data_IF_411611574711
#
_entry.id   IF_411611574711
#
_cell.length_a   1.000
_cell.length_b   1.000
_cell.length_c   1.000
_cell.angle_alpha   90.00
_cell.angle_beta   90.00
_cell.angle_gamma   90.00
#
_symmetry.space_group_name_H-M   'P 1'
#
loop_
_entity.id
_entity.type
_entity.pdbx_description
1 polymer ?
#
# COMPACT_ATOMS: atom_id res chain seq x y z
N UNK A 1 9.21 -15.14 12.29
CA UNK A 1 10.29 -15.27 11.85
C UNK A 1 11.17 -13.94 11.92
N UNK A 2 11.87 -13.80 12.85
CA UNK A 2 13.18 -12.60 12.90
C UNK A 2 13.90 -11.97 11.56
N UNK A 3 13.66 -10.88 11.58
CA UNK A 3 14.54 -10.41 9.96
C UNK A 3 15.36 -9.84 10.43
N UNK A 4 16.74 -10.05 9.82
CA UNK A 4 18.07 -8.97 10.37
C UNK A 4 17.74 -7.63 9.79
N UNK A 5 17.85 -6.50 10.63
CA UNK A 5 17.61 -5.35 10.66
C UNK A 5 18.82 -4.27 11.41
N UNK A 6 19.72 -5.02 11.66
CA UNK A 6 20.54 -4.23 12.10
C UNK A 6 21.48 -3.01 11.19
N UNK A 7 21.41 -1.93 11.86
CA UNK A 7 21.92 -0.55 10.70
C UNK A 7 23.12 -1.09 10.57
N UNK A 8 24.21 -1.52 10.97
CA UNK A 8 25.23 -1.79 11.10
C UNK A 8 25.26 -3.26 9.82
N UNK A 9 24.27 -4.02 9.75
CA UNK A 9 24.54 -5.00 8.35
C UNK A 9 23.48 -4.34 7.57
N UNK A 10 23.37 -3.04 7.26
CA UNK A 10 22.33 -2.64 5.91
C UNK A 10 23.87 -1.56 5.38
N UNK A 11 23.23 -1.10 4.17
CA UNK A 11 23.89 -0.32 3.49
C UNK A 11 23.00 0.72 2.37
N UNK A 12 23.43 1.54 1.81
CA UNK A 12 22.99 2.58 0.46
C UNK A 12 21.32 2.83 1.00
N UNK A 13 21.19 3.59 2.41
CA UNK A 13 20.07 3.74 3.05
C UNK A 13 19.95 5.14 1.71
N UNK A 14 18.10 4.59 1.18
CA UNK A 14 17.18 5.11 0.25
C UNK A 14 16.13 5.93 0.97
N UNK A 15 15.80 6.95 0.65
CA UNK A 15 14.91 7.78 1.68
C UNK A 15 13.85 8.52 0.59
N UNK A 16 14.28 8.45 -0.37
CA UNK A 16 13.91 9.19 -2.07
C UNK A 16 12.24 8.61 -2.40
N UNK A 17 12.05 7.15 -2.30
CA UNK A 17 11.28 6.20 -2.84
C UNK A 17 9.89 6.79 -2.41
N UNK A 18 8.86 7.32 -2.56
CA UNK A 18 7.27 7.38 -2.44
C UNK A 18 6.66 6.20 -2.08
N UNK A 19 6.39 5.45 -1.13
CA UNK A 19 5.98 4.36 -0.75
C UNK A 19 4.23 4.57 -0.96
N UNK A 20 3.75 5.61 -0.91
CA UNK A 20 2.28 6.07 -1.25
C UNK A 20 2.14 5.58 -3.12
N UNK A 21 3.04 6.32 -3.79
CA UNK A 21 3.10 6.19 -4.74
C UNK A 21 3.14 4.76 -5.40
N UNK A 22 4.09 3.90 -5.04
CA UNK A 22 4.54 2.88 -5.58
C UNK A 22 2.49 1.72 -4.92
N UNK A 23 2.40 1.84 -3.79
CA UNK A 23 1.11 1.40 -2.46
C UNK A 23 0.12 1.42 -4.00
N UNK A 24 -0.30 3.00 -4.79
CA UNK A 24 -1.46 2.96 -5.85
C UNK A 24 -0.76 2.51 -6.84
N UNK A 25 0.64 2.31 -7.70
CA UNK A 25 0.48 2.28 -8.63
C UNK A 25 0.39 0.17 -8.78
N UNK A 26 0.34 -0.41 -7.45
CA UNK A 26 0.00 -1.93 -7.20
C UNK A 26 -1.27 -2.05 -8.10
N UNK A 27 -2.18 -1.41 -7.63
CA UNK A 27 -4.04 -1.63 -8.20
C UNK A 27 -4.59 -1.66 -7.13
N UNK A 28 -5.65 -1.11 -7.49
CA UNK A 28 -6.90 -1.26 -6.19
C UNK A 28 -7.35 -2.52 -5.89
N UNK A 29 -7.33 -2.49 -4.33
CA UNK A 29 -8.24 -3.29 -3.58
C UNK A 29 -9.38 -3.46 -3.88
N UNK A 30 -9.83 -5.07 -4.65
CA UNK A 30 -10.71 -5.25 -5.10
C UNK A 30 -11.71 -6.21 -4.30
N UNK A 31 -12.98 -6.62 -4.43
CA UNK A 31 -14.00 -7.63 -4.34
C UNK A 31 -13.65 -8.66 -5.67
N UNK A 32 -13.69 -9.96 -5.38
CA UNK A 32 -13.60 -10.74 -6.42
C UNK A 32 -13.98 -12.30 -6.22
N UNK A 33 -14.21 -13.10 -6.73
CA UNK A 33 -14.61 -14.66 -6.87
C UNK A 33 -14.01 -15.07 -7.49
N UNK A 34 -13.49 -16.76 -6.94
CA UNK A 34 -12.80 -17.43 -7.67
C UNK A 34 -14.18 -17.86 -8.86
N UNK A 35 -12.89 -18.41 -10.50
CA UNK A 35 -13.89 -19.04 -11.20
C UNK A 35 -14.08 -20.07 -11.15
N UNK A 36 -14.81 -21.14 -11.87
CA UNK A 36 -14.56 -22.35 -11.81
C UNK A 36 -13.56 -22.80 -12.26
N UNK A 37 -12.90 -23.07 -13.23
CA UNK A 37 -11.69 -23.08 -13.63
C UNK A 37 -10.58 -22.84 -12.04
N UNK A 38 -10.43 -22.26 -11.51
CA UNK A 38 -9.60 -21.98 -9.96
C UNK A 38 -10.00 -22.34 -9.07
N UNK A 39 -11.55 -22.83 -9.38
CA UNK A 39 -11.84 -24.23 -7.92
C UNK A 39 -12.04 -25.31 -8.85
N UNK A 40 -11.77 -25.76 -10.28
CA UNK A 40 -10.95 -26.68 -10.29
C UNK A 40 -9.71 -27.30 -10.40
N UNK A 41 -8.58 -26.29 -10.76
CA UNK A 41 -7.44 -26.69 -10.53
C UNK A 41 -7.05 -26.32 -8.96
N UNK A 42 -7.62 -25.87 -8.34
CA UNK A 42 -7.37 -25.71 -6.60
C UNK A 42 -8.10 -26.38 -5.70
N UNK A 43 -8.57 -27.66 -6.20
CA UNK A 43 -9.19 -28.32 -5.21
C UNK A 43 -9.35 -28.23 -4.08
N UNK A 44 -10.54 -27.67 -3.14
CA UNK A 44 -10.40 -27.77 -1.38
C UNK A 44 -9.56 -26.20 -1.54
N UNK A 45 -8.73 -25.78 -2.07
CA UNK A 45 -8.05 -25.08 -1.84
C UNK A 45 -8.70 -22.61 -1.89
N UNK A 46 -10.04 -23.35 -2.81
CA UNK A 46 -10.50 -21.99 -3.25
C UNK A 46 -12.10 -22.04 -3.50
N UNK A 47 -12.73 -21.66 -2.48
CA UNK A 47 -14.33 -21.76 -2.83
C UNK A 47 -15.35 -20.85 -3.46
N UNK A 48 -16.58 -20.47 -3.65
CA UNK A 48 -17.64 -19.60 -4.50
C UNK A 48 -17.52 -18.65 -3.80
N UNK A 49 -16.93 -18.10 -2.65
CA UNK A 49 -17.02 -16.71 -1.60
C UNK A 49 -16.48 -15.45 -2.23
N UNK A 50 -17.06 -14.47 -1.88
CA UNK A 50 -16.19 -13.08 -2.44
C UNK A 50 -15.41 -13.40 -1.47
N UNK A 51 -13.89 -12.71 -1.82
CA UNK A 51 -12.74 -12.49 -1.27
C UNK A 51 -12.53 -10.95 -1.72
N UNK A 52 -11.14 -10.32 -0.94
CA UNK A 52 -10.38 -9.26 -1.44
C UNK A 52 -9.08 -9.56 -1.58
N UNK A 53 -8.52 -9.01 -2.24
CA UNK A 53 -7.64 -8.56 -2.99
C UNK A 53 -6.61 -7.96 -4.21
N UNK A 54 -5.55 -8.22 -4.59
CA UNK A 54 -4.71 -7.37 -6.05
C UNK A 54 -4.95 -8.16 -6.95
N UNK A 55 -4.59 -7.67 -7.99
CA UNK A 55 -4.26 -8.59 -9.31
C UNK A 55 -2.72 -8.71 -9.37
N UNK A 56 -2.23 -10.30 -9.66
CA UNK A 56 -0.85 -10.52 -9.95
C UNK A 56 -0.26 -9.65 -10.90
N UNK A 57 -0.92 -9.69 -12.30
CA UNK A 57 -0.61 -9.13 -12.89
C UNK A 57 0.13 -7.46 -13.40
N UNK A 58 -0.64 -6.75 -12.11
CA UNK A 58 -0.45 -5.64 -11.99
C UNK A 58 0.69 -5.22 -10.80
N UNK A 59 0.70 -6.28 -9.47
CA UNK A 59 1.85 -6.23 -8.57
C UNK A 59 3.20 -6.31 -9.09
N UNK A 60 3.21 -7.64 -10.41
CA UNK A 60 3.90 -8.26 -10.35
C UNK A 60 5.10 -6.93 -11.13
N UNK A 61 4.40 -5.98 -11.83
CA UNK A 61 5.00 -4.61 -12.52
C UNK A 61 5.84 -4.02 -11.40
N UNK A 62 4.69 -3.71 -10.57
CA UNK A 62 5.74 -3.06 -9.32
C UNK A 62 6.18 -3.08 -8.03
N UNK A 63 5.95 -4.48 -8.13
CA UNK A 63 6.81 -4.95 -6.28
C UNK A 63 6.84 -6.61 -6.60
N UNK A 64 8.01 -6.61 -7.81
CA UNK A 64 7.95 -8.46 -8.34
C UNK A 64 8.38 -9.26 -7.37
N UNK A 65 9.20 -8.54 -6.02
CA UNK A 65 9.55 -9.57 -4.79
C UNK A 65 7.92 -10.45 -4.09
N UNK A 66 6.75 -9.79 -4.55
CA UNK A 66 5.63 -10.27 -3.66
C UNK A 66 4.82 -11.34 -4.87
N UNK A 67 5.37 -11.44 -5.55
CA UNK A 67 4.42 -11.88 -6.83
C UNK A 67 5.51 -13.50 -7.20
N UNK A 68 4.95 -14.34 -7.35
CA UNK A 68 5.38 -15.85 -8.00
C UNK A 68 4.46 -16.29 -8.96
N UNK A 69 4.92 -16.95 -9.72
CA UNK A 69 4.22 -17.55 -11.21
C UNK A 69 4.49 -18.85 -10.36
N UNK A 70 3.37 -19.96 -10.93
CA UNK A 70 3.21 -21.33 -10.49
C UNK A 70 3.71 -21.77 -11.73
N UNK A 71 3.87 -23.70 -11.38
CA UNK A 71 4.25 -24.99 -12.49
C UNK A 71 3.57 -24.52 -13.54
N UNK A 72 1.80 -24.14 -13.36
CA UNK A 72 1.00 -24.21 -15.01
C UNK A 72 0.74 -23.06 -15.24
N UNK A 73 1.42 -22.18 -14.77
CA UNK A 73 1.86 -20.24 -15.45
C UNK A 73 0.65 -19.97 -14.66
N UNK A 74 0.30 -19.88 -13.64
CA UNK A 74 -0.34 -18.96 -13.08
C UNK A 74 0.36 -18.13 -12.08
N UNK A 75 -0.13 -17.03 -11.45
CA UNK A 75 0.14 -15.85 -10.76
C UNK A 75 -0.24 -16.42 -9.35
N UNK A 76 0.45 -15.94 -8.79
CA UNK A 76 0.20 -15.51 -6.73
C UNK A 76 0.89 -14.76 -6.26
N UNK A 77 0.01 -14.12 -5.37
CA UNK A 77 0.59 -13.05 -4.84
C UNK A 77 1.19 -13.74 -2.99
N UNK A 78 2.32 -13.02 -2.49
CA UNK A 78 2.36 -13.51 -1.17
C UNK A 78 2.25 -12.09 -0.45
N UNK A 79 1.33 -12.37 0.27
CA UNK A 79 1.05 -11.09 0.89
C UNK A 79 1.57 -10.76 2.28
N UNK A 80 2.34 -11.47 3.06
CA UNK A 80 3.13 -11.93 3.96
C UNK A 80 4.42 -11.44 3.81
N UNK A 81 4.83 -10.75 2.19
CA UNK A 81 5.99 -10.83 1.76
C UNK A 81 6.43 -9.31 2.60
N UNK A 82 7.71 -8.90 2.82
CA UNK A 82 8.16 -7.99 4.29
C UNK A 82 8.16 -6.91 3.11
N UNK A 83 8.67 -6.87 1.65
CA UNK A 83 8.33 -5.85 1.20
C UNK A 83 7.27 -5.05 0.92
N UNK A 84 6.32 -5.85 0.51
CA UNK A 84 4.97 -5.26 0.89
C UNK A 84 4.37 -4.42 1.84
N UNK A 85 4.42 -5.42 2.59
CA UNK A 85 4.21 -4.60 4.56
C UNK A 85 4.70 -3.55 4.80
N UNK A 86 5.94 -3.59 4.61
CA UNK A 86 6.69 -1.98 4.72
C UNK A 86 6.50 -1.11 3.70
N UNK A 87 5.93 -1.75 2.34
CA UNK A 87 5.34 -0.92 1.20
C UNK A 87 4.30 0.07 1.79
N UNK A 88 3.30 -0.71 2.39
CA UNK A 88 2.23 -0.17 3.51
C UNK A 88 2.51 0.90 4.28
N UNK A 89 3.68 0.00 5.66
CA UNK A 89 4.30 0.78 6.22
C UNK A 89 4.65 2.37 5.98
N UNK A 90 5.16 2.30 5.00
CA UNK A 90 6.24 3.48 4.43
C UNK A 90 5.04 4.58 4.06
N UNK A 91 3.90 3.94 3.35
CA UNK A 91 2.77 4.87 3.04
C UNK A 91 2.38 5.42 3.71
N UNK A 92 1.89 4.79 5.30
CA UNK A 92 1.11 4.89 6.29
C UNK A 92 1.71 6.35 6.66
N UNK A 93 3.77 6.25 6.94
CA UNK A 93 3.87 7.23 7.26
C UNK A 93 4.25 8.37 6.57
N UNK A 94 4.21 8.52 5.22
CA UNK A 94 4.28 9.06 4.64
C UNK A 94 2.56 10.37 4.51
N UNK A 95 1.58 9.42 4.60
CA UNK A 95 -0.28 9.52 5.10
C UNK A 95 -0.15 10.78 6.00
N UNK A 96 0.55 9.73 7.42
CA UNK A 96 0.57 10.24 8.79
C UNK A 96 1.56 11.68 8.60
N UNK A 97 2.47 12.03 8.12
CA UNK A 97 3.03 13.20 7.58
C UNK A 97 2.29 13.83 7.30
N UNK A 98 1.60 13.67 6.24
CA UNK A 98 0.66 15.11 5.08
C UNK A 98 -0.32 15.19 5.86
N UNK A 99 -0.78 14.18 6.85
CA UNK A 99 -2.56 14.99 7.67
C UNK A 99 -1.49 15.74 8.79
N UNK A 100 -0.29 15.52 9.07
CA UNK A 100 0.41 16.64 10.32
C UNK A 100 0.22 18.18 9.60
N UNK A 101 1.17 17.84 8.72
CA UNK A 101 1.01 19.16 7.86
C UNK A 101 -0.27 20.06 7.40
N UNK A 102 -1.11 18.97 6.65
CA UNK A 102 -2.21 19.99 6.52
C UNK A 102 -3.36 20.78 8.03
N UNK A 103 -3.30 19.38 8.77
CA UNK A 103 -3.71 19.67 9.90
C UNK A 103 -3.15 21.61 10.84
N UNK A 104 -1.38 21.72 10.73
CA UNK A 104 -0.91 22.76 10.54
C UNK A 104 -1.26 24.14 9.74
N UNK A 105 -1.66 23.78 8.23
CA UNK A 105 -2.27 24.50 7.66
C UNK A 105 -3.73 24.89 7.68
N UNK A 106 -4.29 24.08 8.26
CA UNK A 106 -6.07 24.68 8.84
C UNK A 106 -5.50 25.21 10.09
N UNK A 107 -4.76 25.41 10.44
CA UNK A 107 -4.79 26.31 12.03
C UNK A 107 -4.33 27.54 11.68
N UNK A 108 -3.36 27.59 10.81
CA UNK A 108 -3.10 28.96 10.43
C UNK A 108 -4.25 29.41 8.99
N UNK A 109 -5.13 29.01 8.30
CA UNK A 109 -5.73 29.06 7.69
C UNK A 109 -6.90 29.73 8.48
N UNK A 110 -7.14 28.84 9.46
CA UNK A 110 -7.97 29.69 10.61
C UNK A 110 -7.72 30.86 11.34
N UNK A 111 -6.59 30.95 11.81
CA UNK A 111 -6.09 32.11 12.39
C UNK A 111 -6.17 33.22 11.42
N UNK A 112 -5.50 33.22 10.00
CA UNK A 112 -5.53 34.15 9.02
C UNK A 112 -7.31 34.72 8.68
N UNK A 113 -8.10 33.77 8.79
CA UNK A 113 -9.79 34.19 8.41
C UNK A 113 -10.54 34.62 9.45
N UNK A 114 -9.67 34.73 11.00
CA UNK A 114 -10.12 35.16 12.09
C UNK A 114 -9.50 36.62 12.03
N UNK A 115 -8.24 37.03 11.78
CA UNK A 115 -7.76 37.96 11.98
C UNK A 115 -8.37 39.00 10.50
N UNK A 116 -8.81 38.73 9.21
CA UNK A 116 -9.97 39.17 8.47
C UNK A 116 -11.22 39.39 8.75
N UNK A 117 -11.60 38.63 9.22
CA UNK A 117 -12.98 38.99 10.13
C UNK A 117 -12.93 40.12 11.30
N UNK A 118 -12.01 39.96 11.39
CA UNK A 118 -11.78 41.11 12.76
C UNK A 118 -11.38 42.51 12.37
N UNK A 119 -10.77 42.42 11.36
CA UNK A 119 -10.34 43.68 9.97
C UNK A 119 -11.42 43.98 9.61
N UNK A 120 -12.19 43.60 8.69
CA UNK A 120 -14.26 43.59 8.05
C UNK A 120 -14.98 43.66 9.17
N UNK A 121 -14.73 43.59 10.72
CA UNK A 121 -16.21 44.02 11.52
C UNK A 121 -15.97 45.16 11.64
N UNK A 122 -15.48 45.88 11.14
CA UNK A 122 -16.21 47.70 11.81
C UNK A 122 -17.55 47.84 11.54
#
# INVERSE_FOLDING_TARGET
>A
ALTTSDKRLKRDFDYTRSYTDRLLAMGRVCDFRYTEKARERDKGGVDGEAHTGLIYQKVKEILPSMAYETEDGYGALNYLSPDYINTIAGATQETASLVKALMGDIERLKKELSELKGKGGK
#
